data_IF_805725322743
#
_entry.id   IF_805725322743
#
_cell.length_a   1.000
_cell.length_b   1.000
_cell.length_c   1.000
_cell.angle_alpha   90.00
_cell.angle_beta   90.00
_cell.angle_gamma   90.00
#
_symmetry.space_group_name_H-M   'P 1'
#
loop_
_entity.id
_entity.type
_entity.pdbx_description
1 polymer ?
#
# COMPACT_ATOMS: atom_id res chain seq x y z
N UNK A 1 -25.26 71.17 -8.99
CA UNK A 1 -24.04 72.19 -8.66
C UNK A 1 -23.03 71.63 -9.39
N UNK A 2 -21.66 71.86 -9.71
CA UNK A 2 -20.69 71.74 -10.33
C UNK A 2 -19.95 70.35 -9.58
N UNK A 3 -18.91 69.46 -10.32
CA UNK A 3 -18.05 69.31 -11.33
C UNK A 3 -16.64 69.57 -10.36
N UNK A 4 -15.75 68.94 -10.58
CA UNK A 4 -14.18 68.78 -10.90
C UNK A 4 -13.64 68.51 -9.86
N UNK A 5 -12.64 67.17 -10.08
CA UNK A 5 -11.24 67.06 -10.43
C UNK A 5 -10.22 67.69 -9.26
N UNK A 6 -9.22 66.78 -8.83
CA UNK A 6 -8.09 66.23 -9.70
C UNK A 6 -7.10 66.47 -9.33
N UNK A 7 -5.71 65.90 -9.29
CA UNK A 7 -4.13 66.35 -9.28
C UNK A 7 -3.70 67.30 -8.47
N UNK A 8 -2.76 66.70 -7.55
CA UNK A 8 -1.24 66.28 -8.10
C UNK A 8 -0.48 65.90 -6.78
N UNK A 9 0.31 65.23 -6.95
CA UNK A 9 1.96 65.58 -6.92
C UNK A 9 2.53 66.04 -6.19
N UNK A 10 3.96 66.11 -5.39
CA UNK A 10 4.68 64.93 -5.88
C UNK A 10 6.17 65.74 -4.17
N UNK A 11 7.08 64.54 -4.24
CA UNK A 11 8.05 64.25 -4.21
C UNK A 11 9.06 65.54 -2.80
N UNK A 12 9.46 64.68 -1.83
CA UNK A 12 10.94 65.03 -1.61
C UNK A 12 11.31 65.21 -0.16
N UNK A 13 12.27 63.68 0.32
CA UNK A 13 13.35 64.33 0.26
C UNK A 13 13.73 64.68 1.93
N UNK A 14 14.90 64.66 2.79
CA UNK A 14 15.40 63.75 2.60
C UNK A 14 16.38 64.05 3.95
N UNK A 15 17.22 63.57 5.15
CA UNK A 15 18.28 63.59 6.00
C UNK A 15 17.29 63.53 7.13
N UNK A 16 18.15 63.24 8.27
CA UNK A 16 19.44 62.15 8.66
C UNK A 16 18.90 62.28 10.21
N UNK A 17 19.58 61.23 11.15
CA UNK A 17 20.62 60.88 12.68
C UNK A 17 20.03 62.04 13.32
N UNK A 18 19.99 61.19 15.02
CA UNK A 18 21.05 61.23 15.76
C UNK A 18 20.18 59.84 16.80
N UNK A 19 21.02 59.37 17.39
CA UNK A 19 20.58 58.27 18.56
C UNK A 19 21.02 59.16 19.55
N UNK A 20 20.28 58.91 20.56
CA UNK A 20 20.68 59.49 22.16
C UNK A 20 19.90 58.04 23.31
N UNK A 21 21.16 57.37 23.53
CA UNK A 21 20.81 56.40 25.04
C UNK A 21 20.15 56.89 25.64
N UNK A 22 18.87 56.03 27.18
CA UNK A 22 18.76 56.10 27.87
C UNK A 22 18.77 54.87 28.50
N UNK A 23 19.23 54.24 29.16
CA UNK A 23 19.15 53.75 30.31
C UNK A 23 17.61 53.46 31.51
N UNK A 24 17.45 52.43 31.87
CA UNK A 24 16.22 52.78 32.69
C UNK A 24 16.11 51.05 33.63
N UNK A 25 16.67 51.21 34.55
CA UNK A 25 16.57 49.81 35.48
C UNK A 25 15.03 49.42 35.83
N UNK A 26 15.24 48.11 35.85
CA UNK A 26 14.36 47.15 36.72
C UNK A 26 12.77 47.39 37.21
N UNK A 27 11.77 46.27 36.40
CA UNK A 27 11.13 45.55 37.79
C UNK A 27 10.19 44.47 37.06
N UNK A 28 10.63 43.32 37.91
CA UNK A 28 10.11 41.95 37.71
C UNK A 28 8.82 41.71 36.88
N UNK A 29 9.37 41.07 35.54
CA UNK A 29 8.19 40.42 34.89
C UNK A 29 9.03 38.77 34.37
N UNK A 30 8.25 38.08 35.09
CA UNK A 30 8.47 36.40 35.26
C UNK A 30 9.28 35.48 34.22
N UNK A 31 10.08 35.43 34.11
CA UNK A 31 10.76 34.26 33.23
C UNK A 31 10.54 33.17 33.46
N UNK A 32 9.53 32.71 32.73
CA UNK A 32 9.02 31.72 32.21
C UNK A 32 10.35 31.05 31.37
N UNK A 33 11.11 30.13 31.82
CA UNK A 33 11.95 29.67 31.34
C UNK A 33 10.84 28.39 30.74
N UNK A 34 11.29 28.48 29.16
CA UNK A 34 10.79 27.28 28.53
C UNK A 34 11.78 26.25 28.71
N UNK A 35 10.88 25.40 29.60
CA UNK A 35 11.73 23.95 29.89
C UNK A 35 11.54 23.33 28.11
N UNK A 36 13.13 23.62 27.97
CA UNK A 36 13.31 22.33 27.06
C UNK A 36 13.14 20.87 27.66
N UNK A 37 12.34 20.54 27.52
CA UNK A 37 12.19 18.92 27.12
C UNK A 37 13.26 18.41 26.38
N UNK A 38 13.78 17.67 26.90
CA UNK A 38 15.37 16.84 26.71
C UNK A 38 15.28 16.73 25.22
N UNK A 39 16.12 16.76 24.29
CA UNK A 39 17.02 15.68 23.73
C UNK A 39 16.09 15.44 22.11
N UNK A 40 15.05 15.89 22.21
CA UNK A 40 14.52 15.18 20.76
C UNK A 40 15.16 15.40 19.26
N UNK A 41 15.42 15.38 18.34
CA UNK A 41 15.69 15.42 17.40
C UNK A 41 14.03 16.06 16.17
N UNK A 42 14.70 17.09 15.38
CA UNK A 42 13.25 17.44 14.69
C UNK A 42 12.64 16.52 14.15
N UNK A 43 11.20 16.17 14.52
CA UNK A 43 10.66 14.86 13.57
C UNK A 43 10.67 14.31 12.16
N UNK A 44 10.80 15.83 11.30
CA UNK A 44 11.06 15.41 9.98
C UNK A 44 12.28 14.56 9.50
N UNK A 45 13.34 15.13 10.51
CA UNK A 45 14.58 14.00 10.44
C UNK A 45 14.44 12.79 11.02
N UNK A 46 13.66 12.33 12.16
CA UNK A 46 14.10 11.69 12.81
C UNK A 46 13.94 10.11 12.06
N UNK A 47 14.76 9.09 12.42
CA UNK A 47 14.80 8.11 11.33
C UNK A 47 14.58 6.47 12.35
N UNK A 48 14.31 6.95 13.70
CA UNK A 48 14.04 6.17 14.71
C UNK A 48 13.08 6.43 15.55
N UNK A 49 12.20 5.63 16.23
CA UNK A 49 11.53 5.87 17.48
C UNK A 49 12.76 6.67 18.47
N UNK A 50 13.96 5.99 18.63
CA UNK A 50 15.20 6.55 19.42
C UNK A 50 15.51 8.10 19.51
N UNK A 51 14.89 8.64 18.59
CA UNK A 51 14.86 9.88 17.99
C UNK A 51 13.84 10.86 18.54
N UNK A 52 13.28 10.03 18.96
CA UNK A 52 12.08 10.36 19.92
C UNK A 52 12.04 9.99 20.94
N UNK A 53 12.92 9.60 21.76
CA UNK A 53 13.18 9.48 23.27
C UNK A 53 12.39 7.99 23.48
N UNK A 54 12.13 7.19 22.55
CA UNK A 54 11.37 6.51 22.95
C UNK A 54 9.77 6.21 22.31
N UNK A 55 8.79 5.67 22.60
CA UNK A 55 7.37 5.33 21.54
C UNK A 55 6.67 6.57 22.52
N UNK A 56 7.15 6.69 23.62
CA UNK A 56 6.13 7.39 24.70
C UNK A 56 6.57 9.71 24.29
N UNK A 57 7.50 9.19 24.17
CA UNK A 57 7.95 10.77 23.51
C UNK A 57 7.39 10.85 21.85
N UNK A 58 7.38 9.51 21.09
CA UNK A 58 7.12 9.50 19.81
C UNK A 58 5.00 9.77 19.87
N UNK A 59 4.34 9.09 20.47
CA UNK A 59 2.87 9.11 20.65
C UNK A 59 2.88 10.56 21.24
N UNK A 60 3.59 11.14 22.25
CA UNK A 60 3.24 12.38 22.47
C UNK A 60 3.47 13.42 21.69
N UNK A 61 4.16 13.99 20.60
CA UNK A 61 4.49 14.30 19.32
C UNK A 61 3.44 14.24 18.49
N UNK A 62 3.37 13.29 18.03
CA UNK A 62 2.01 12.68 17.38
C UNK A 62 0.62 13.50 17.79
N UNK A 63 0.33 12.95 18.58
CA UNK A 63 -0.29 13.49 19.21
C UNK A 63 -0.47 15.06 19.67
N UNK A 64 0.48 15.82 19.58
CA UNK A 64 0.36 17.52 19.09
C UNK A 64 0.12 17.66 18.01
N UNK A 65 0.81 17.07 17.05
CA UNK A 65 0.01 17.16 15.47
C UNK A 65 -1.13 16.96 15.35
N UNK A 66 -2.15 15.64 15.79
CA UNK A 66 -3.34 15.75 16.02
C UNK A 66 -4.25 14.77 15.03
N UNK A 67 -3.24 14.99 13.76
CA UNK A 67 -3.68 14.31 12.54
C UNK A 67 -2.96 13.42 11.62
N UNK A 68 -3.60 12.41 11.11
CA UNK A 68 -2.98 11.71 9.90
C UNK A 68 -3.30 11.89 8.84
N UNK A 69 -2.45 12.62 8.03
CA UNK A 69 -3.20 12.78 6.47
C UNK A 69 -3.20 11.39 5.36
N UNK A 70 -3.92 10.40 5.24
CA UNK A 70 -3.45 9.22 4.25
C UNK A 70 -4.09 9.69 2.81
N UNK A 71 -3.71 8.74 1.89
CA UNK A 71 -4.64 9.08 0.72
C UNK A 71 -4.23 7.19 0.26
N UNK A 72 -5.57 7.15 -0.40
CA UNK A 72 -5.48 5.32 -1.07
C UNK A 72 -6.03 4.35 -0.11
N UNK A 73 -6.53 4.80 1.48
CA UNK A 73 -6.25 3.29 1.98
C UNK A 73 -8.07 2.46 1.87
N UNK A 74 -8.46 2.37 0.88
CA UNK A 74 -9.58 1.67 1.43
C UNK A 74 -9.91 0.89 2.10
N UNK A 75 -11.48 1.03 2.72
CA UNK A 75 -11.81 0.31 4.26
C UNK A 75 -11.42 -0.82 4.13
N UNK A 76 -11.99 -1.47 3.20
CA UNK A 76 -12.34 -3.19 2.48
C UNK A 76 -10.87 -4.05 2.15
N UNK A 77 -9.92 -2.75 1.53
CA UNK A 77 -8.78 -3.25 1.56
C UNK A 77 -8.18 -3.61 2.76
N UNK A 78 -7.07 -4.89 2.21
CA UNK A 78 -6.37 -5.76 3.25
C UNK A 78 -6.87 -5.53 5.15
N UNK A 79 -7.97 -5.17 5.50
CA UNK A 79 -8.67 -4.80 6.49
C UNK A 79 -8.57 -3.21 7.06
N UNK A 80 -7.45 -2.44 6.23
CA UNK A 80 -7.74 -1.13 6.53
C UNK A 80 -8.41 -0.39 7.47
N UNK A 81 -9.32 -0.47 7.18
CA UNK A 81 -10.69 0.01 7.59
C UNK A 81 -11.27 0.06 9.43
N UNK A 82 -10.33 -1.12 9.62
CA UNK A 82 -10.74 -1.62 11.09
C UNK A 82 -8.54 -1.12 11.72
N UNK A 83 -8.04 -1.38 10.84
CA UNK A 83 -6.19 -0.22 11.08
C UNK A 83 -6.73 0.47 11.66
N UNK A 84 -7.24 1.43 10.82
CA UNK A 84 -7.87 2.76 10.78
C UNK A 84 -8.11 2.98 12.32
N UNK A 85 -9.39 2.05 12.33
CA UNK A 85 -10.37 2.59 13.50
C UNK A 85 -9.52 2.34 15.13
N UNK A 86 -8.92 1.15 14.70
CA UNK A 86 -8.07 0.75 16.13
C UNK A 86 -6.84 1.68 16.14
N UNK A 87 -6.08 2.24 15.15
CA UNK A 87 -5.39 3.37 15.67
C UNK A 87 -5.47 4.42 16.44
N UNK A 88 -6.61 5.22 15.49
CA UNK A 88 -7.59 5.90 16.32
C UNK A 88 -8.20 5.53 17.93
N UNK A 89 -8.60 5.20 17.73
CA UNK A 89 -9.19 4.16 19.57
C UNK A 89 -7.71 4.28 20.15
N UNK A 90 -6.59 3.08 19.92
CA UNK A 90 -4.97 3.72 20.55
C UNK A 90 -4.74 4.95 21.21
N UNK A 91 -4.26 5.74 20.01
CA UNK A 91 -3.66 6.99 19.54
C UNK A 91 -4.72 8.57 20.30
N UNK A 92 -5.92 8.44 19.93
CA UNK A 92 -6.89 9.72 19.72
C UNK A 92 -6.33 10.10 18.54
N UNK A 93 -5.51 10.12 17.56
CA UNK A 93 -5.22 10.66 16.38
C UNK A 93 -6.34 10.63 15.34
N UNK A 94 -6.95 11.47 14.68
CA UNK A 94 -8.08 11.33 13.79
C UNK A 94 -6.79 11.17 11.81
N UNK A 95 -7.90 10.33 11.33
CA UNK A 95 -7.17 9.34 10.03
C UNK A 95 -7.77 10.15 9.02
N UNK A 96 -7.45 11.39 8.16
CA UNK A 96 -8.22 11.96 7.37
C UNK A 96 -7.53 11.10 6.08
N UNK A 97 -8.34 10.07 5.15
CA UNK A 97 -7.53 9.31 4.17
C UNK A 97 -8.31 9.91 2.83
N UNK A 98 -8.06 10.32 1.88
CA UNK A 98 -8.54 11.49 0.16
C UNK A 98 -7.92 9.83 -0.55
N UNK A 99 -9.22 10.35 -1.36
CA UNK A 99 -9.74 9.21 -2.87
C UNK A 99 -9.15 7.92 -2.32
N UNK A 100 -10.10 7.16 -1.67
CA UNK A 100 -9.40 5.38 -1.35
C UNK A 100 -9.51 4.90 -1.97
N UNK A 101 -10.62 5.24 -3.33
CA UNK A 101 -10.15 4.56 -4.43
C UNK A 101 -9.39 4.43 -5.54
N UNK A 102 -7.84 5.63 -5.01
CA UNK A 102 -7.19 6.00 -6.14
C UNK A 102 -5.86 4.84 -5.94
N UNK A 103 -4.99 5.22 -7.27
CA UNK A 103 -3.87 4.37 -7.48
C UNK A 103 -2.33 4.88 -6.90
N UNK A 104 -1.40 3.76 -6.47
CA UNK A 104 -0.27 4.69 -6.44
C UNK A 104 0.37 5.53 -7.14
N UNK A 105 -0.12 6.20 -8.43
CA UNK A 105 0.19 6.90 -8.88
C UNK A 105 0.02 8.74 -8.55
N UNK A 106 -1.82 8.30 -7.86
CA UNK A 106 -2.02 9.47 -7.62
C UNK A 106 -1.64 9.81 -6.57
N UNK A 107 -1.07 8.77 -5.41
CA UNK A 107 -0.27 8.88 -3.88
C UNK A 107 0.76 10.16 -4.68
N UNK A 108 1.85 9.35 -5.52
CA UNK A 108 2.74 10.44 -5.96
C UNK A 108 2.48 11.33 -6.36
N UNK A 109 1.64 11.47 -7.22
CA UNK A 109 0.87 12.83 -7.91
C UNK A 109 0.88 13.95 -6.92
N UNK A 110 -0.12 13.74 -5.48
CA UNK A 110 -0.02 14.24 -4.40
C UNK A 110 0.92 14.30 -3.44
N UNK A 111 1.70 13.29 -3.49
CA UNK A 111 3.08 13.98 -2.75
C UNK A 111 3.55 14.88 -3.06
N UNK A 112 4.07 15.21 -5.03
CA UNK A 112 4.89 15.90 -5.45
C UNK A 112 4.12 17.10 -6.17
N UNK A 113 2.78 17.09 -6.06
CA UNK A 113 1.82 18.54 -6.42
C UNK A 113 1.40 19.12 -5.26
N UNK A 114 1.77 19.07 -4.14
CA UNK A 114 1.66 19.39 -2.61
C UNK A 114 2.41 19.41 -1.77
N UNK A 115 3.76 19.05 -2.20
CA UNK A 115 4.96 19.44 -1.04
C UNK A 115 4.56 20.40 -0.55
N UNK A 116 4.70 20.65 0.80
CA UNK A 116 4.69 21.82 1.58
C UNK A 116 3.42 22.21 2.18
N UNK A 117 2.41 22.04 1.40
CA UNK A 117 0.89 22.01 2.00
C UNK A 117 0.62 21.27 2.78
N UNK A 118 -0.10 21.72 3.57
CA UNK A 118 -0.85 20.66 5.09
C UNK A 118 -1.51 19.41 4.58
N UNK A 119 -1.88 20.01 3.33
CA UNK A 119 -3.10 19.17 2.82
C UNK A 119 -2.81 17.63 1.84
N UNK A 120 -1.11 17.51 2.16
CA UNK A 120 -0.26 16.64 1.68
C UNK A 120 -0.41 15.47 2.49
N UNK A 121 -0.23 13.92 1.65
CA UNK A 121 -0.34 13.11 2.23
C UNK A 121 0.63 12.68 3.52
N UNK A 122 0.75 12.40 4.66
CA UNK A 122 1.68 12.17 5.31
C UNK A 122 2.71 10.99 5.41
N UNK A 123 2.02 10.10 4.53
CA UNK A 123 2.21 8.29 4.56
C UNK A 123 1.52 7.77 3.11
N UNK A 124 1.55 6.95 2.66
CA UNK A 124 1.71 6.39 1.32
C UNK A 124 1.81 4.70 1.33
N UNK A 125 1.17 3.92 0.39
CA UNK A 125 0.84 2.67 0.11
C UNK A 125 0.72 2.01 -1.11
N UNK A 126 2.30 1.90 -1.22
CA UNK A 126 2.84 1.95 -2.47
C UNK A 126 2.83 0.37 -2.85
N UNK A 127 2.35 0.13 -4.38
CA UNK A 127 2.96 -0.84 -4.74
C UNK A 127 4.33 -0.80 -5.30
N UNK A 128 4.65 -1.95 -5.26
CA UNK A 128 6.62 -1.91 -4.50
C UNK A 128 7.40 -1.17 -6.05
N UNK A 129 7.12 -1.17 -6.66
CA UNK A 129 7.39 -0.23 -8.38
C UNK A 129 7.10 1.12 -8.28
N UNK A 130 6.47 1.46 -7.72
CA UNK A 130 5.81 3.07 -6.79
C UNK A 130 6.57 3.14 -6.39
N UNK A 131 7.04 2.59 -4.95
CA UNK A 131 7.58 3.26 -3.81
C UNK A 131 9.44 3.05 -4.55
N UNK A 132 9.79 1.93 -5.76
CA UNK A 132 10.97 2.20 -5.78
C UNK A 132 11.29 3.41 -6.54
N UNK A 133 10.11 3.89 -7.59
CA UNK A 133 10.58 5.06 -8.16
C UNK A 133 10.34 6.65 -7.54
N UNK A 134 9.66 6.52 -6.58
CA UNK A 134 9.05 7.83 -5.05
C UNK A 134 10.18 7.57 -4.40
N UNK A 135 11.00 6.36 -4.28
CA UNK A 135 12.55 6.71 -3.49
C UNK A 135 13.70 7.04 -4.27
N UNK A 136 13.43 6.52 -5.43
CA UNK A 136 14.32 7.26 -6.08
C UNK A 136 14.35 8.44 -6.33
N UNK A 137 13.41 8.90 -6.59
CA UNK A 137 12.64 10.75 -6.56
C UNK A 137 12.61 11.84 -5.48
N UNK A 138 13.57 10.60 -4.71
CA UNK A 138 13.55 11.77 -3.29
C UNK A 138 12.36 12.09 -2.71
N UNK A 139 11.21 11.49 -2.93
CA UNK A 139 9.65 11.78 -2.09
C UNK A 139 10.05 11.16 -0.56
N UNK A 140 10.39 10.39 -0.56
CA UNK A 140 10.05 9.49 1.05
C UNK A 140 11.04 9.86 1.72
N UNK A 141 10.66 9.83 3.20
CA UNK A 141 11.43 9.77 4.36
C UNK A 141 12.28 9.04 4.79
N UNK A 142 13.59 8.83 5.52
CA UNK A 142 14.27 6.96 6.10
C UNK A 142 13.44 7.06 7.42
N UNK A 143 12.85 5.91 7.33
CA UNK A 143 12.39 5.53 9.07
C UNK A 143 12.48 4.15 9.06
N UNK A 144 13.37 3.77 10.43
CA UNK A 144 13.37 2.23 10.46
C UNK A 144 12.28 1.64 11.44
N UNK A 145 11.36 1.29 11.74
CA UNK A 145 10.87 1.23 12.82
C UNK A 145 11.01 0.04 13.85
N UNK A 146 10.95 0.35 15.09
CA UNK A 146 11.30 -1.01 15.91
C UNK A 146 11.64 -2.37 15.56
N UNK A 147 10.59 -3.07 14.59
CA UNK A 147 10.72 -4.25 13.99
C UNK A 147 11.54 -4.37 13.03
N UNK A 148 12.65 -3.40 12.28
CA UNK A 148 12.98 -2.95 11.28
C UNK A 148 13.85 -4.42 10.54
N UNK A 149 14.31 -4.69 11.57
CA UNK A 149 15.86 -5.67 11.43
C UNK A 149 14.72 -7.83 11.50
N UNK A 150 13.54 -7.31 11.68
CA UNK A 150 13.02 -8.64 11.77
C UNK A 150 12.28 -8.85 10.35
N UNK A 151 12.18 -7.58 9.50
CA UNK A 151 11.73 -7.72 8.31
C UNK A 151 12.31 -8.09 6.83
N UNK A 152 12.39 -9.31 6.61
CA UNK A 152 13.26 -9.74 5.52
C UNK A 152 13.86 -9.02 4.65
N UNK A 153 15.40 -9.13 4.33
CA UNK A 153 16.01 -7.89 3.61
C UNK A 153 15.30 -7.89 1.71
N UNK A 154 14.64 -8.90 1.59
CA UNK A 154 13.82 -8.76 0.05
C UNK A 154 12.57 -7.51 0.17
N UNK A 155 11.98 -7.32 1.16
CA UNK A 155 10.99 -6.70 1.52
C UNK A 155 11.11 -5.40 2.22
N UNK A 156 12.56 -5.12 2.18
CA UNK A 156 13.17 -3.76 2.56
C UNK A 156 14.08 -2.55 2.08
N UNK A 157 13.85 -1.47 1.81
CA UNK A 157 15.12 -0.52 1.71
C UNK A 157 15.87 -0.38 2.67
N UNK A 158 17.53 -0.63 2.66
CA UNK A 158 18.24 -0.67 3.62
C UNK A 158 18.26 0.31 4.52
N UNK A 159 17.85 1.61 3.59
CA UNK A 159 17.99 3.04 4.09
C UNK A 159 16.62 3.57 4.76
N UNK A 160 15.83 2.70 4.96
CA UNK A 160 14.07 2.93 5.50
C UNK A 160 13.61 3.71 4.97
N UNK A 161 13.53 3.93 3.42
CA UNK A 161 12.92 4.87 2.55
C UNK A 161 11.37 4.36 2.22
N UNK A 162 11.22 2.62 2.54
CA UNK A 162 10.29 1.69 1.70
C UNK A 162 10.69 0.34 2.75
N UNK A 163 9.19 0.20 2.89
CA UNK A 163 9.30 -1.70 3.43
C UNK A 163 7.89 -2.07 3.00
N UNK A 164 7.85 -3.45 3.20
CA UNK A 164 6.61 -4.70 2.89
C UNK A 164 6.00 -4.40 4.09
N UNK A 165 4.60 -4.04 4.33
CA UNK A 165 3.62 -4.38 5.06
C UNK A 165 2.90 -5.70 5.24
N UNK A 166 2.19 -5.92 4.18
CA UNK A 166 1.74 -7.03 3.66
C UNK A 166 1.67 -7.00 2.11
N UNK A 167 1.06 -8.47 2.18
CA UNK A 167 1.27 -8.72 0.88
C UNK A 167 0.27 -10.38 0.54
N UNK A 168 0.04 -10.50 -1.11
CA UNK A 168 -0.60 -11.68 -0.92
C UNK A 168 0.11 -12.37 -2.60
N UNK A 169 -0.21 -13.65 -2.43
CA UNK A 169 -0.31 -14.36 -3.78
C UNK A 169 -1.00 -14.68 -4.49
N UNK A 170 -0.56 -14.38 -5.98
CA UNK A 170 -1.91 -14.86 -7.14
C UNK A 170 -2.26 -16.25 -6.48
N UNK A 171 -3.50 -16.18 -6.65
CA UNK A 171 -4.25 -17.03 -6.16
C UNK A 171 -5.27 -18.07 -6.99
N UNK A 172 -5.69 -18.77 -7.35
CA UNK A 172 -7.00 -19.43 -8.06
C UNK A 172 -8.16 -19.99 -7.19
N UNK A 173 -9.33 -19.34 -7.07
CA UNK A 173 -10.73 -19.31 -6.32
C UNK A 173 -11.19 -19.70 -7.15
N UNK A 174 -12.26 -20.45 -6.54
CA UNK A 174 -13.05 -21.44 -7.38
C UNK A 174 -14.49 -22.03 -6.29
N UNK A 175 -15.94 -21.99 -7.00
CA UNK A 175 -16.80 -22.97 -6.38
C UNK A 175 -17.04 -23.57 -6.63
N UNK A 176 -16.57 -24.55 -5.95
CA UNK A 176 -16.96 -26.40 -5.84
C UNK A 176 -18.39 -27.04 -6.11
N UNK A 177 -19.06 -26.00 -5.83
CA UNK A 177 -20.29 -26.66 -6.40
C UNK A 177 -20.99 -26.32 -7.75
N UNK A 178 -20.38 -25.40 -8.64
CA UNK A 178 -20.39 -24.85 -10.00
C UNK A 178 -19.64 -25.68 -10.63
N UNK A 179 -18.29 -26.13 -10.16
CA UNK A 179 -17.02 -26.48 -10.63
C UNK A 179 -16.77 -27.89 -10.13
N UNK A 180 -16.68 -28.82 -10.99
CA UNK A 180 -17.23 -30.78 -10.42
C UNK A 180 -15.09 -30.70 -10.19
N UNK A 181 -13.98 -30.44 -10.53
CA UNK A 181 -12.98 -30.00 -10.03
C UNK A 181 -12.54 -29.04 -10.04
N UNK A 182 -11.95 -28.21 -8.99
CA UNK A 182 -11.35 -27.29 -8.79
C UNK A 182 -10.06 -26.98 -9.28
N UNK A 183 -9.39 -26.20 -10.18
CA UNK A 183 -8.12 -26.07 -10.83
C UNK A 183 -7.47 -25.66 -9.31
N UNK A 184 -6.21 -26.40 -9.49
CA UNK A 184 -5.31 -25.55 -8.55
C UNK A 184 -4.03 -25.15 -9.29
N UNK A 185 -3.66 -25.61 -10.22
CA UNK A 185 -2.46 -25.05 -10.90
C UNK A 185 -2.65 -24.14 -12.71
N UNK A 186 -2.00 -23.30 -12.93
CA UNK A 186 -2.57 -22.58 -13.89
C UNK A 186 -2.35 -23.53 -15.20
N UNK A 187 -1.71 -24.86 -15.07
CA UNK A 187 -1.85 -26.21 -16.13
C UNK A 187 -3.14 -26.56 -16.57
N UNK A 188 -3.97 -26.21 -14.96
CA UNK A 188 -5.76 -27.26 -14.95
C UNK A 188 -6.22 -26.03 -15.92
N UNK A 189 -5.88 -24.79 -15.92
CA UNK A 189 -7.25 -23.97 -16.47
C UNK A 189 -7.53 -24.26 -17.72
N UNK A 190 -6.13 -24.90 -18.57
CA UNK A 190 -6.33 -25.76 -19.88
C UNK A 190 -7.33 -26.59 -20.01
N UNK A 191 -7.99 -27.04 -19.35
CA UNK A 191 -9.02 -28.14 -19.17
C UNK A 191 -10.17 -27.80 -19.66
N UNK A 192 -10.68 -29.08 -20.75
CA UNK A 192 -11.89 -28.16 -21.44
C UNK A 192 -13.42 -28.04 -20.19
N UNK A 193 -13.03 -29.01 -18.96
CA UNK A 193 -14.12 -28.85 -18.29
C UNK A 193 -14.53 -26.97 -17.78
N UNK A 194 -13.61 -26.54 -17.66
CA UNK A 194 -13.99 -24.51 -17.62
C UNK A 194 -13.97 -23.60 -18.75
N UNK A 195 -14.82 -24.46 -19.20
CA UNK A 195 -15.06 -23.75 -20.76
C UNK A 195 -16.05 -22.42 -20.52
N UNK A 196 -15.77 -21.34 -20.41
CA UNK A 196 -16.39 -19.88 -20.14
C UNK A 196 -16.23 -19.73 -18.30
N UNK A 197 -14.98 -19.99 -17.75
CA UNK A 197 -15.25 -20.19 -16.20
C UNK A 197 -14.53 -19.32 -15.74
N UNK A 198 -13.33 -18.99 -16.52
CA UNK A 198 -11.84 -18.79 -15.74
C UNK A 198 -11.70 -17.00 -16.01
N UNK A 199 -11.70 -16.59 -15.08
CA UNK A 199 -11.92 -14.77 -14.92
C UNK A 199 -10.99 -14.14 -14.34
N UNK A 200 -10.53 -12.96 -14.75
CA UNK A 200 -9.66 -12.40 -13.93
C UNK A 200 -10.21 -11.08 -13.53
N UNK A 201 -9.67 -10.83 -12.07
CA UNK A 201 -10.11 -8.99 -11.78
C UNK A 201 -9.16 -8.33 -12.38
N UNK A 202 -9.74 -7.78 -13.60
CA UNK A 202 -9.86 -6.53 -14.32
C UNK A 202 -9.02 -7.04 -15.45
N UNK A 203 -8.50 -6.01 -16.63
CA UNK A 203 -7.94 -5.87 -17.24
C UNK A 203 -6.73 -5.92 -16.86
N UNK A 204 -5.19 -6.76 -17.49
CA UNK A 204 -3.66 -7.01 -17.08
C UNK A 204 -3.26 -5.69 -17.60
N UNK A 205 -4.17 -4.72 -18.33
CA UNK A 205 -3.28 -3.70 -18.77
C UNK A 205 -3.50 -2.28 -17.87
N UNK A 206 -4.41 -2.34 -16.88
CA UNK A 206 -4.98 -1.28 -15.97
C UNK A 206 -4.77 -1.87 -14.41
N UNK A 207 -5.30 -3.38 -14.36
CA UNK A 207 -5.43 -4.17 -13.12
C UNK A 207 -3.88 -4.33 -12.56
N UNK A 208 -3.77 -4.17 -10.86
CA UNK A 208 -2.79 -4.77 -10.59
C UNK A 208 -2.84 -6.45 -10.51
N UNK A 209 -4.33 -6.88 -9.62
CA UNK A 209 -4.55 -8.31 -9.96
C UNK A 209 -4.23 -9.01 -11.26
N UNK A 210 -4.90 -8.51 -12.33
CA UNK A 210 -5.20 -9.18 -13.72
C UNK A 210 -3.34 -9.14 -13.97
N UNK A 211 -2.73 -7.85 -14.05
CA UNK A 211 -1.27 -8.06 -14.35
C UNK A 211 -0.57 -9.10 -13.76
N UNK A 212 -0.95 -9.04 -12.21
CA UNK A 212 0.30 -10.09 -11.27
C UNK A 212 -0.30 -11.69 -11.74
N UNK A 213 -1.46 -11.96 -12.57
CA UNK A 213 -2.03 -13.28 -12.69
C UNK A 213 -1.52 -13.87 -14.12
N UNK A 214 -0.69 -12.49 -15.00
CA UNK A 214 0.31 -12.84 -15.93
C UNK A 214 1.49 -12.97 -15.75
N UNK A 215 1.81 -12.89 -14.72
CA UNK A 215 3.23 -12.60 -14.14
C UNK A 215 3.21 -14.05 -13.64
N UNK A 216 2.23 -14.41 -12.87
CA UNK A 216 2.20 -15.69 -12.31
C UNK A 216 1.74 -17.05 -13.41
N UNK A 217 1.37 -16.41 -14.38
CA UNK A 217 0.96 -17.62 -15.80
C UNK A 217 2.70 -17.29 -16.50
N UNK A 218 3.35 -16.46 -16.12
CA UNK A 218 4.31 -16.68 -17.02
C UNK A 218 5.65 -17.29 -16.44
N UNK A 219 5.29 -17.64 -15.33
CA UNK A 219 6.30 -18.09 -14.23
C UNK A 219 5.81 -19.75 -13.98
N UNK A 220 4.84 -19.83 -14.16
CA UNK A 220 4.01 -21.28 -14.68
C UNK A 220 4.48 -21.78 -16.15
N UNK A 221 4.72 -21.00 -17.06
CA UNK A 221 4.72 -21.33 -18.47
C UNK A 221 6.03 -20.91 -19.41
N UNK A 222 7.43 -21.04 -18.14
CA UNK A 222 8.89 -20.85 -18.98
C UNK A 222 9.28 -19.30 -19.22
N UNK A 223 8.27 -18.42 -18.38
CA UNK A 223 8.75 -17.32 -18.59
C UNK A 223 9.56 -16.92 -17.17
N UNK A 224 9.75 -15.83 -16.96
CA UNK A 224 10.56 -15.38 -15.89
C UNK A 224 10.40 -13.81 -15.26
N UNK A 225 10.42 -13.13 -14.36
CA UNK A 225 10.65 -11.77 -13.88
C UNK A 225 11.01 -10.57 -14.86
N UNK A 226 12.07 -11.33 -15.94
CA UNK A 226 12.29 -10.30 -17.18
C UNK A 226 11.04 -10.96 -18.45
N UNK A 227 11.00 -11.86 -18.25
CA UNK A 227 10.07 -12.54 -19.58
C UNK A 227 8.72 -12.73 -19.24
N UNK A 228 7.60 -11.82 -19.37
CA UNK A 228 6.21 -12.08 -18.71
C UNK A 228 5.57 -12.68 -20.42
N UNK A 229 5.95 -12.54 -21.49
CA UNK A 229 5.28 -13.20 -23.06
C UNK A 229 4.57 -14.44 -23.05
N UNK A 230 5.35 -15.63 -21.66
CA UNK A 230 4.58 -16.84 -22.11
C UNK A 230 3.28 -16.49 -20.84
N UNK A 231 3.25 -15.44 -20.17
CA UNK A 231 1.62 -15.67 -19.08
C UNK A 231 1.06 -14.44 -20.16
N UNK A 232 1.46 -14.12 -21.08
CA UNK A 232 0.39 -13.88 -21.71
C UNK A 232 -0.19 -14.68 -22.85
N UNK A 233 0.59 -15.59 -23.49
CA UNK A 233 1.02 -16.52 -24.23
C UNK A 233 -0.70 -17.92 -23.95
N UNK A 234 0.15 -17.71 -22.79
CA UNK A 234 -0.93 -18.64 -21.67
C UNK A 234 -1.96 -18.32 -21.88
N UNK A 235 -2.41 -17.17 -21.73
CA UNK A 235 -4.09 -16.45 -21.87
C UNK A 235 -4.64 -16.75 -23.11
N UNK A 236 -3.85 -16.24 -23.84
CA UNK A 236 -4.30 -16.78 -25.02
C UNK A 236 -4.63 -18.11 -25.33
N UNK A 237 -4.23 -18.98 -25.14
CA UNK A 237 -4.44 -20.41 -25.16
C UNK A 237 -5.20 -21.03 -24.01
N UNK A 238 -5.83 -19.77 -23.09
CA UNK A 238 -7.03 -20.19 -22.17
C UNK A 238 -7.72 -19.63 -23.15
N UNK A 239 -7.82 -18.75 -24.05
CA UNK A 239 -9.44 -18.30 -24.51
C UNK A 239 -9.37 -19.41 -25.42
N UNK A 240 -8.02 -20.06 -26.42
CA UNK A 240 -8.06 -20.53 -27.53
C UNK A 240 -9.11 -21.82 -26.58
N UNK A 241 -8.63 -22.67 -25.93
CA UNK A 241 -9.99 -23.29 -25.23
C UNK A 241 -11.24 -23.32 -25.01
N UNK A 242 -11.65 -22.10 -25.27
CA UNK A 242 -13.35 -21.91 -24.78
C UNK A 242 -13.49 -21.06 -23.27
N UNK A 243 -12.05 -21.28 -23.04
CA UNK A 243 -12.46 -21.93 -21.22
C UNK A 243 -12.35 -19.87 -20.73
N UNK A 244 -11.68 -19.04 -21.21
CA UNK A 244 -11.53 -17.65 -20.54
C UNK A 244 -12.87 -16.54 -20.74
N UNK A 245 -13.12 -16.00 -19.18
CA UNK A 245 -14.42 -15.68 -19.03
C UNK A 245 -14.13 -13.91 -19.40
N UNK A 246 -14.55 -12.96 -20.15
CA UNK A 246 -14.39 -11.78 -20.18
C UNK A 246 -15.33 -10.97 -18.89
N UNK A 247 -16.11 -11.36 -18.02
CA UNK A 247 -16.16 -10.57 -17.15
C UNK A 247 -15.47 -11.10 -15.87
N UNK A 248 -15.18 -9.16 -15.09
CA UNK A 248 -14.62 -8.76 -14.09
C UNK A 248 -15.07 -9.77 -12.94
N UNK A 249 -14.07 -10.40 -12.64
CA UNK A 249 -14.17 -10.91 -10.89
C UNK A 249 -14.46 -9.91 -10.00
N UNK A 250 -15.65 -10.01 -9.43
CA UNK A 250 -15.89 -9.05 -8.48
C UNK A 250 -17.14 -9.83 -7.04
N UNK A 251 -17.24 -9.24 -5.68
CA UNK A 251 -18.25 -10.08 -4.98
C UNK A 251 -19.54 -10.26 -5.74
N UNK A 252 -20.21 -9.26 -6.49
CA UNK A 252 -20.99 -9.21 -7.15
C UNK A 252 -21.44 -10.83 -7.96
N UNK A 253 -20.09 -10.70 -9.20
CA UNK A 253 -20.00 -11.91 -10.15
C UNK A 253 -19.97 -13.16 -9.85
N UNK A 254 -19.03 -13.57 -8.29
CA UNK A 254 -19.31 -14.53 -7.90
C UNK A 254 -20.65 -15.04 -7.28
N UNK A 255 -21.02 -14.47 -6.64
CA UNK A 255 -22.49 -14.55 -5.75
C UNK A 255 -23.56 -14.76 -6.87
N UNK A 256 -23.68 -14.44 -7.90
CA UNK A 256 -24.26 -14.15 -8.90
C UNK A 256 -23.72 -15.44 -9.43
N UNK A 257 -22.94 -16.43 -9.57
CA UNK A 257 -21.64 -17.59 -9.97
C UNK A 257 -21.44 -17.05 -11.29
N UNK A 258 -21.51 -15.76 -12.35
CA UNK A 258 -21.14 -15.59 -13.58
C UNK A 258 -19.79 -16.01 -13.08
N UNK A 259 -18.78 -15.66 -12.95
CA UNK A 259 -17.55 -16.15 -12.14
C UNK A 259 -16.93 -16.56 -11.44
N UNK A 260 -17.18 -18.72 -11.69
CA UNK A 260 -16.96 -19.50 -10.79
C UNK A 260 -15.45 -20.15 -10.69
N UNK A 261 -14.61 -19.17 -11.58
CA UNK A 261 -13.08 -19.32 -11.02
C UNK A 261 -12.76 -18.38 -11.49
N UNK A 262 -11.81 -18.13 -10.32
CA UNK A 262 -11.17 -16.44 -10.25
C UNK A 262 -10.08 -16.66 -10.32
N UNK A 263 -8.84 -15.71 -10.50
CA UNK A 263 -7.11 -15.55 -10.52
C UNK A 263 -7.25 -14.11 -9.87
N UNK A 264 -7.14 -13.95 -8.94
CA UNK A 264 -6.88 -13.12 -8.16
C UNK A 264 -5.97 -12.59 -6.74
N UNK A 265 -5.74 -12.34 -6.09
CA UNK A 265 -4.87 -12.50 -4.75
C UNK A 265 -5.66 -13.49 -3.73
N UNK A 266 -4.99 -13.73 -3.25
CA UNK A 266 -5.07 -15.03 -2.23
C UNK A 266 -5.98 -14.20 -1.24
N UNK A 267 -5.44 -12.90 -0.51
CA UNK A 267 -6.45 -12.56 0.62
C UNK A 267 -7.71 -12.35 -0.23
N UNK A 268 -8.13 -12.26 -0.94
CA UNK A 268 -9.95 -11.25 -1.54
C UNK A 268 -10.30 -12.71 -1.66
N UNK A 269 -9.88 -14.07 -2.42
CA UNK A 269 -10.38 -15.24 -2.48
C UNK A 269 -10.53 -15.83 -1.14
N UNK A 270 -9.63 -16.06 -0.27
CA UNK A 270 -9.69 -16.19 1.26
C UNK A 270 -11.14 -15.64 1.69
N UNK A 271 -11.25 -14.62 1.36
CA UNK A 271 -12.33 -13.69 2.33
C UNK A 271 -13.48 -14.44 1.44
N UNK A 272 -13.82 -14.45 0.48
CA UNK A 272 -15.11 -14.79 -0.47
C UNK A 272 -15.22 -16.56 0.39
N UNK A 273 -14.29 -17.24 0.35
CA UNK A 273 -14.76 -18.58 1.41
C UNK A 273 -15.47 -18.16 2.91
N UNK A 274 -15.22 -17.28 3.42
CA UNK A 274 -15.89 -16.68 4.44
C UNK A 274 -17.79 -16.26 4.56
N UNK A 275 -17.39 -15.12 3.15
CA UNK A 275 -18.30 -13.86 2.92
C UNK A 275 -19.57 -14.76 2.17
N UNK A 276 -18.98 -16.07 1.25
CA UNK A 276 -20.23 -16.56 0.54
C UNK A 276 -20.73 -17.85 1.00
N UNK A 277 -20.21 -18.54 2.22
CA UNK A 277 -20.32 -19.59 3.21
C UNK A 277 -21.80 -19.79 3.18
N UNK A 278 -22.73 -18.50 4.00
CA UNK A 278 -23.71 -19.05 4.22
C UNK A 278 -24.77 -18.74 2.80
N UNK A 279 -24.42 -18.59 1.85
CA UNK A 279 -24.79 -17.99 1.18
C UNK A 279 -24.81 -19.40 -0.23
N UNK A 280 -24.18 -20.37 0.20
CA UNK A 280 -24.43 -21.42 -0.35
C UNK A 280 -23.01 -21.71 -1.51
N UNK A 281 -22.39 -20.83 -1.59
CA UNK A 281 -21.11 -20.98 -2.39
C UNK A 281 -19.88 -21.64 -1.71
N UNK A 282 -19.22 -22.81 -2.30
CA UNK A 282 -18.17 -23.45 -1.47
C UNK A 282 -17.21 -23.16 -2.26
N UNK A 283 -16.36 -21.81 -1.74
CA UNK A 283 -15.61 -21.05 -2.66
C UNK A 283 -14.36 -21.71 -1.76
N UNK A 284 -13.36 -22.43 -2.90
CA UNK A 284 -12.06 -23.24 -2.76
C UNK A 284 -10.67 -22.20 -3.05
N UNK A 285 -9.91 -22.20 -2.47
CA UNK A 285 -8.83 -20.93 -2.35
C UNK A 285 -7.00 -22.09 -3.12
N UNK A 286 -6.78 -22.20 -3.94
CA UNK A 286 -5.63 -22.52 -4.16
C UNK A 286 -4.56 -21.85 -4.71
N UNK A 287 -3.05 -21.89 -3.94
CA UNK A 287 -2.04 -21.28 -4.61
C UNK A 287 -1.25 -22.09 -5.80
N UNK A 288 -1.09 -21.50 -6.84
CA UNK A 288 -0.73 -22.10 -7.60
C UNK A 288 0.86 -22.49 -7.87
N UNK A 289 1.02 -23.95 -7.50
CA UNK A 289 2.60 -24.68 -7.06
C UNK A 289 3.37 -24.66 -8.32
N UNK A 290 3.10 -24.56 -9.80
CA UNK A 290 3.59 -24.14 -11.01
C UNK A 290 4.10 -22.54 -11.54
N UNK A 291 3.24 -21.85 -10.67
CA UNK A 291 3.36 -20.28 -10.90
C UNK A 291 3.23 -19.70 -9.71
N UNK A 292 3.92 -19.65 -9.13
CA UNK A 292 3.78 -18.96 -7.50
C UNK A 292 4.27 -17.30 -7.72
N UNK A 293 3.56 -16.13 -7.22
CA UNK A 293 4.11 -14.70 -7.32
C UNK A 293 3.18 -14.19 -6.33
N UNK A 294 4.24 -13.35 -5.64
CA UNK A 294 3.74 -12.74 -4.79
C UNK A 294 3.51 -11.26 -5.11
N UNK A 295 3.00 -10.35 -4.68
CA UNK A 295 3.15 -8.90 -4.78
C UNK A 295 3.15 -8.75 -2.76
N UNK A 296 3.67 -7.36 -2.79
CA UNK A 296 3.54 -6.47 -1.13
C UNK A 296 3.06 -5.30 -1.53
N UNK A 297 3.00 -4.69 -0.69
CA UNK A 297 2.32 -3.27 -0.66
C UNK A 297 3.66 -2.67 0.12
N UNK A 298 4.26 -0.83 -0.25
CA UNK A 298 5.46 -0.45 0.63
C UNK A 298 4.66 0.55 1.34
N UNK A 299 4.82 0.30 2.78
CA UNK A 299 4.79 2.09 3.34
C UNK A 299 5.70 2.84 3.37
N UNK A 300 5.74 3.54 3.02
CA UNK A 300 6.65 4.97 3.37
C UNK A 300 5.89 6.04 3.67
N UNK A 301 6.45 6.98 4.46
CA UNK A 301 6.73 8.85 4.62
C UNK A 301 7.06 9.19 3.46
N UNK A 302 5.93 10.60 3.47
CA UNK A 302 6.36 11.74 2.90
C UNK A 302 7.26 12.68 3.24
N UNK A 303 8.46 12.74 2.78
CA UNK A 303 9.95 13.38 3.09
C UNK A 303 8.90 15.09 3.67
N UNK A 304 8.26 15.81 3.21
CA UNK A 304 7.51 16.60 3.17
C UNK A 304 6.03 16.72 4.37
N UNK A 305 5.81 15.80 4.76
CA UNK A 305 4.51 15.40 5.30
C UNK A 305 4.66 16.70 6.40
N UNK A 306 3.32 17.06 6.59
CA UNK A 306 3.20 18.10 7.40
C UNK A 306 3.12 17.45 8.87
N UNK A 307 2.35 16.47 9.25
CA UNK A 307 2.79 15.72 10.60
C UNK A 307 3.59 14.10 10.60
N UNK A 308 4.83 14.70 10.33
CA UNK A 308 5.39 13.39 10.35
C UNK A 308 6.03 12.69 11.60
N UNK A 309 5.26 13.39 12.87
CA UNK A 309 5.22 12.41 14.02
C UNK A 309 4.50 11.22 13.53
N UNK A 310 3.01 11.79 13.81
CA UNK A 310 1.93 11.11 13.06
C UNK A 310 2.44 10.19 11.99
N UNK A 311 3.20 10.28 11.12
CA UNK A 311 3.42 9.52 10.03
C UNK A 311 4.49 8.28 10.49
N UNK A 312 5.53 8.67 11.39
CA UNK A 312 6.14 7.86 12.37
C UNK A 312 5.32 6.58 12.98
N UNK A 313 4.33 7.29 13.80
CA UNK A 313 3.73 6.48 14.96
C UNK A 313 3.00 5.72 14.31
N UNK A 314 2.15 6.37 12.98
CA UNK A 314 1.63 5.20 11.58
C UNK A 314 2.23 3.73 11.26
N UNK A 315 3.49 3.75 11.15
CA UNK A 315 4.88 2.89 10.45
C UNK A 315 4.83 2.03 12.07
N UNK A 316 5.03 2.63 13.18
CA UNK A 316 5.16 1.72 14.24
C UNK A 316 3.82 0.90 14.60
N UNK A 317 2.56 1.41 14.16
CA UNK A 317 1.62 0.94 14.75
C UNK A 317 1.32 -0.69 13.51
N UNK A 318 1.66 0.22 12.45
CA UNK A 318 1.52 -1.06 11.29
C UNK A 318 2.57 -2.26 11.56
N UNK A 319 3.44 -2.25 11.70
CA UNK A 319 4.74 -2.80 12.15
C UNK A 319 4.41 -3.45 13.79
N UNK A 320 3.90 -3.39 14.66
CA UNK A 320 3.44 -4.14 15.57
C UNK A 320 2.58 -5.43 15.28
N UNK A 321 2.96 -6.20 16.28
CA UNK A 321 2.10 -7.66 16.45
C UNK A 321 0.33 -7.06 16.09
N UNK A 322 0.08 -6.23 16.78
CA UNK A 322 -1.51 -5.21 16.40
C UNK A 322 -1.48 -5.43 15.07
N UNK A 323 -1.09 -4.59 14.56
CA UNK A 323 -0.78 -3.99 12.92
C UNK A 323 -0.98 -5.38 11.97
N UNK A 324 0.00 -6.41 12.42
CA UNK A 324 0.41 -7.54 11.34
C UNK A 324 -0.65 -8.11 11.47
N UNK A 325 -1.06 -8.17 12.75
CA UNK A 325 -2.25 -9.54 12.87
C UNK A 325 -3.61 -8.85 12.28
N UNK A 326 -3.73 -7.53 12.10
CA UNK A 326 -4.61 -6.43 11.71
C UNK A 326 -4.98 -6.81 9.94
N UNK A 327 -3.54 -7.25 9.63
CA UNK A 327 -3.57 -7.28 8.27
C UNK A 327 -4.26 -8.85 7.67
N UNK A 328 -3.43 -9.49 8.26
CA UNK A 328 -3.67 -11.14 8.67
C UNK A 328 -5.35 -11.10 8.52
N UNK A 329 -6.06 -10.75 10.17
CA UNK A 329 -7.40 -10.79 10.03
C UNK A 329 -7.97 -10.54 8.13
N UNK A 330 -7.50 -9.65 7.54
CA UNK A 330 -7.55 -8.93 5.65
C UNK A 330 -7.46 -10.46 5.59
N UNK A 331 -6.74 -11.29 5.88
CA UNK A 331 -6.18 -12.55 5.26
C UNK A 331 -4.81 -12.06 3.86
N UNK A 332 -4.82 -10.90 4.18
CA UNK A 332 -3.44 -10.48 3.72
C UNK A 332 -2.29 -11.65 4.55
N UNK A 333 -0.76 -11.75 3.96
CA UNK A 333 0.17 -12.18 4.81
C UNK A 333 0.89 -10.96 4.92
N UNK A 334 1.08 -10.94 6.53
CA UNK A 334 1.80 -9.64 6.91
C UNK A 334 3.70 -10.05 6.54
N UNK A 335 4.34 -8.90 6.49
CA UNK A 335 5.70 -8.94 6.06
C UNK A 335 6.30 -9.63 7.23
N UNK A 336 5.80 -9.34 8.78
CA UNK A 336 6.38 -10.11 9.92
C UNK A 336 6.34 -11.15 10.48
N UNK A 337 5.29 -11.95 9.22
CA UNK A 337 4.87 -13.27 9.85
C UNK A 337 5.20 -14.22 10.45
N UNK A 338 6.80 -14.77 9.65
CA UNK A 338 7.71 -15.68 10.50
C UNK A 338 8.46 -15.11 12.08
N UNK A 339 8.50 -13.56 12.08
CA UNK A 339 8.86 -13.27 12.88
C UNK A 339 7.90 -13.41 13.97
N UNK A 340 6.35 -13.03 14.14
CA UNK A 340 5.64 -13.07 14.85
C UNK A 340 5.31 -14.33 15.60
N UNK A 341 5.56 -15.53 13.90
CA UNK A 341 5.09 -17.05 14.47
C UNK A 341 6.43 -17.21 15.58
N UNK A 342 7.07 -17.13 15.52
CA UNK A 342 8.87 -17.27 16.17
C UNK A 342 8.72 -16.88 17.41
N UNK A 343 7.77 -14.88 17.55
CA UNK A 343 7.44 -14.86 19.06
C UNK A 343 6.20 -14.85 19.26
N UNK A 344 5.62 -15.77 18.77
CA UNK A 344 4.16 -16.44 19.75
C UNK A 344 3.38 -15.32 19.73
N UNK A 345 3.20 -14.37 18.92
CA UNK A 345 2.25 -12.99 19.04
C UNK A 345 1.58 -13.45 17.30
N UNK A 346 1.77 -14.12 16.49
CA UNK A 346 0.71 -14.28 15.37
C UNK A 346 -0.05 -14.94 16.01
N UNK A 347 -1.15 -14.28 15.51
CA UNK A 347 -2.62 -14.74 15.64
C UNK A 347 -3.08 -16.25 14.91
N UNK A 348 -2.71 -17.22 15.61
CA UNK A 348 -3.40 -18.50 14.59
C UNK A 348 -4.36 -18.82 14.47
N UNK A 349 -5.69 -18.18 14.78
CA UNK A 349 -6.56 -18.16 14.29
C UNK A 349 -6.76 -17.70 12.85
N UNK A 350 -6.43 -16.88 12.71
CA UNK A 350 -6.70 -15.90 11.27
C UNK A 350 -5.23 -17.01 10.85
N UNK A 351 -4.04 -17.27 10.57
CA UNK A 351 -2.83 -17.64 10.51
C UNK A 351 -3.59 -19.07 9.43
N UNK A 352 -4.78 -19.88 10.09
CA UNK A 352 -4.78 -21.32 10.00
C UNK A 352 -6.36 -20.93 8.82
N UNK A 353 -6.59 -19.79 8.44
CA UNK A 353 -7.31 -19.65 7.12
C UNK A 353 -6.72 -18.99 6.17
N UNK A 354 -5.14 -18.72 6.22
CA UNK A 354 -4.20 -18.37 4.77
C UNK A 354 -4.41 -19.57 4.18
N UNK A 355 -4.73 -19.72 2.95
CA UNK A 355 -4.34 -20.74 2.03
C UNK A 355 -2.89 -21.01 2.10
N UNK A 356 -2.60 -22.22 1.74
CA UNK A 356 -1.36 -23.07 1.79
C UNK A 356 -0.75 -22.58 0.59
N UNK A 357 1.13 -22.04 1.10
CA UNK A 357 1.90 -21.54 0.08
C UNK A 357 3.11 -22.64 0.24
N UNK A 358 2.79 -23.48 -1.32
CA UNK A 358 3.92 -24.81 -1.46
C UNK A 358 5.05 -24.21 -1.88
N UNK A 359 5.28 -23.65 -2.63
CA UNK A 359 6.10 -22.60 -2.88
C UNK A 359 6.33 -21.00 -2.59
N UNK A 360 7.16 -20.51 -1.78
CA UNK A 360 7.31 -19.50 -1.53
C UNK A 360 7.79 -18.68 -2.30
N UNK A 361 7.53 -17.16 -2.78
CA UNK A 361 8.13 -16.29 -3.36
C UNK A 361 8.37 -15.14 -3.12
N UNK A 362 10.09 -15.78 -2.74
CA UNK A 362 11.09 -14.94 -2.06
C UNK A 362 11.86 -13.74 -3.03
N UNK A 363 11.72 -13.61 -4.82
CA UNK A 363 12.02 -12.78 -5.12
C UNK A 363 11.15 -11.91 -6.05
N UNK A 364 11.38 -10.45 -5.56
CA UNK A 364 10.24 -9.72 -6.05
C UNK A 364 11.24 -8.55 -7.39
N UNK A 365 10.26 -8.71 -8.39
CA UNK A 365 10.63 -7.72 -9.74
C UNK A 365 11.19 -6.68 -8.93
N UNK A 366 12.39 -6.39 -9.78
CA UNK A 366 12.84 -5.00 -10.10
C UNK A 366 11.76 -3.65 -10.83
N UNK A 367 12.01 -2.62 -10.20
CA UNK A 367 10.87 -1.67 -11.10
C UNK A 367 11.33 -1.43 -12.90
N UNK A 368 12.51 -1.80 -13.28
CA UNK A 368 13.33 -2.05 -14.50
C UNK A 368 12.43 -3.06 -15.29
N UNK A 369 12.51 -4.39 -14.52
CA UNK A 369 11.48 -5.74 -15.08
C UNK A 369 10.13 -5.14 -14.80
N UNK A 370 9.15 -4.99 -14.28
CA UNK A 370 7.70 -4.26 -14.16
C UNK A 370 7.44 -3.70 -14.96
N UNK A 371 8.13 -2.43 -15.28
CA UNK A 371 8.01 -1.36 -16.59
C UNK A 371 8.22 -2.18 -18.31
N UNK A 372 9.34 -2.73 -17.65
CA UNK A 372 9.55 -3.50 -19.16
C UNK A 372 8.01 -4.57 -18.97
N UNK A 373 7.54 -5.30 -18.61
CA UNK A 373 6.42 -6.18 -18.45
C UNK A 373 5.23 -5.76 -18.69
N UNK A 374 4.89 -4.23 -17.98
CA UNK A 374 3.44 -3.50 -18.47
C UNK A 374 4.32 -3.19 -19.58
N UNK A 375 4.91 -2.81 -20.25
CA UNK A 375 5.04 -2.77 -21.70
C UNK A 375 4.86 -3.82 -22.66
N UNK A 376 5.34 -4.54 -22.13
CA UNK A 376 5.31 -5.88 -22.97
C UNK A 376 3.16 -6.30 -23.04
N UNK A 377 2.68 -5.97 -21.66
CA UNK A 377 1.31 -6.86 -21.60
C UNK A 377 0.49 -5.08 -22.17
N UNK A 378 0.79 -3.99 -21.97
CA UNK A 378 -0.30 -3.05 -22.84
C UNK A 378 -0.12 -3.14 -24.15
N UNK A 379 1.28 -3.86 -25.01
CA UNK A 379 1.54 -3.88 -26.55
C UNK A 379 0.96 -5.80 -27.07
N UNK A 380 0.86 -6.18 -26.17
CA UNK A 380 0.32 -7.57 -26.66
C UNK A 380 -0.36 -8.29 -26.23
N UNK A 381 -1.25 -7.86 -25.14
CA UNK A 381 -2.90 -8.26 -24.36
C UNK A 381 -3.70 -8.77 -25.07
N UNK A 382 -4.19 -7.59 -26.25
CA UNK A 382 -5.21 -7.21 -26.96
C UNK A 382 -5.29 -8.68 -27.62
N UNK A 383 -4.14 -8.17 -28.72
CA UNK A 383 -4.02 -9.16 -29.63
C UNK A 383 -4.11 -11.26 -29.19
N UNK A 384 -3.57 -11.33 -28.17
CA UNK A 384 -3.90 -12.17 -26.99
C UNK A 384 -4.80 -12.79 -27.10
N UNK A 385 -5.85 -11.99 -26.81
CA UNK A 385 -7.08 -12.24 -26.53
C UNK A 385 -8.34 -12.04 -27.76
N UNK A 386 -8.22 -11.41 -28.48
CA UNK A 386 -9.11 -10.83 -29.92
C UNK A 386 -8.91 -12.41 -30.55
N UNK A 387 -7.84 -13.05 -30.23
CA UNK A 387 -7.95 -14.44 -31.26
C UNK A 387 -8.75 -15.32 -30.63
#
# INVERSE_FOLDING_TARGET
>A
MSVHRARSAAFAAVLTAAALSLTACGSAGSSAKSGDAAGGKNAKTATSVADFGGMDGLVAAAKKEGKLHAITLPRDWANYGKLMDDFKAKYGIEIEDENPDGSSQDEINAVTSRKGQDRAPDVVDLGSAFAISAAKQGLLAPYKVADFDKIPDTMKDPAGLRYNDYGGYMSIGCDAKKVSVCPKTFADLLKPDYKGMVALNGNPTKAGAAFGAVYAAALANGGSLDNIQPGIDFFGKVKQAGNFNPVEVTPATIEKGETPISIDWSYLNAGYSDKFKDKGIDWQVAIPSDGSYAQYYNQAINKDAPHPAAARLWEEYLYSAQGQNGFLGGYATPALFDAMKAAGTLDAAAAAKLPAVEKPFTTFPTQDQTDAAKKTVTENWAKAIAG
#
